data_IF_758899207546
#
_entry.id   IF_758899207546
#
_cell.length_a   1.000
_cell.length_b   1.000
_cell.length_c   1.000
_cell.angle_alpha   90.00
_cell.angle_beta   90.00
_cell.angle_gamma   90.00
#
_symmetry.space_group_name_H-M   'P 1'
#
loop_
_entity.id
_entity.type
_entity.pdbx_description
1 polymer ?
#
# COMPACT_ATOMS: atom_id res chain seq x y z
N UNK A 1 9.85 -12.88 -32.02
CA UNK A 1 10.98 -11.85 -32.68
C UNK A 1 11.31 -11.76 -30.93
N UNK A 2 12.82 -12.43 -30.57
CA UNK A 2 13.58 -12.20 -29.78
C UNK A 2 14.55 -11.16 -29.96
N UNK A 3 14.09 -9.78 -29.13
CA UNK A 3 14.98 -8.60 -28.87
C UNK A 3 16.18 -9.30 -28.48
N UNK A 4 17.20 -8.72 -28.78
CA UNK A 4 18.88 -8.75 -28.30
C UNK A 4 18.83 -8.46 -26.78
N UNK A 5 19.96 -9.53 -25.95
CA UNK A 5 20.39 -9.08 -24.53
C UNK A 5 19.95 -8.46 -24.34
N UNK A 6 19.75 -7.13 -24.39
CA UNK A 6 19.75 -5.84 -22.91
C UNK A 6 18.73 -6.27 -22.26
N UNK A 7 19.02 -6.58 -21.16
CA UNK A 7 18.39 -6.65 -19.94
C UNK A 7 17.13 -5.97 -19.95
N UNK A 8 15.87 -5.92 -19.44
CA UNK A 8 14.88 -4.57 -19.89
C UNK A 8 15.43 -3.77 -18.54
N UNK A 9 15.29 -2.72 -18.25
CA UNK A 9 15.31 -2.06 -16.96
C UNK A 9 15.17 -2.00 -15.79
N UNK A 10 13.65 -2.92 -16.21
CA UNK A 10 12.74 -3.36 -15.04
C UNK A 10 12.56 -4.67 -14.89
N UNK A 11 12.17 -5.21 -13.80
CA UNK A 11 12.48 -6.11 -13.76
C UNK A 11 11.38 -6.44 -12.52
N UNK A 12 10.74 -7.56 -12.69
CA UNK A 12 9.60 -8.37 -11.97
C UNK A 12 9.82 -7.95 -10.54
N UNK A 13 8.85 -7.29 -9.94
CA UNK A 13 8.96 -7.12 -8.43
C UNK A 13 9.02 -8.59 -7.50
N UNK A 14 10.05 -8.73 -7.17
CA UNK A 14 10.00 -10.19 -6.19
C UNK A 14 10.29 -10.23 -5.19
N UNK A 15 9.78 -10.09 -3.62
CA UNK A 15 9.80 -10.21 -2.36
C UNK A 15 11.03 -10.78 -2.06
N UNK A 16 12.26 -10.62 -2.05
CA UNK A 16 13.21 -11.42 -1.36
C UNK A 16 13.06 -11.16 0.55
N UNK A 17 12.56 -12.39 0.91
CA UNK A 17 12.89 -12.08 2.77
C UNK A 17 14.29 -12.01 2.81
N UNK A 18 14.87 -11.76 3.95
CA UNK A 18 15.74 -11.44 4.57
C UNK A 18 15.64 -13.06 5.39
N UNK A 19 17.13 -13.76 5.34
CA UNK A 19 16.89 -14.85 6.06
C UNK A 19 16.03 -15.50 7.32
N UNK A 20 15.72 -14.21 7.96
CA UNK A 20 15.54 -14.62 9.37
C UNK A 20 14.27 -13.82 9.47
N UNK A 21 13.38 -13.22 8.69
CA UNK A 21 12.15 -13.21 8.29
C UNK A 21 10.91 -14.00 9.53
N UNK A 22 10.67 -13.19 10.61
CA UNK A 22 10.41 -13.93 11.66
C UNK A 22 9.08 -14.75 11.80
N UNK A 23 7.86 -14.08 11.05
CA UNK A 23 6.75 -14.40 10.42
C UNK A 23 6.05 -14.96 9.16
N UNK A 24 5.84 -16.29 9.01
CA UNK A 24 5.11 -16.90 8.09
C UNK A 24 4.21 -16.62 7.50
N UNK A 25 4.06 -15.68 5.62
CA UNK A 25 3.17 -15.75 5.08
C UNK A 25 2.91 -16.49 3.87
N UNK A 26 1.70 -16.33 3.07
CA UNK A 26 1.86 -16.92 1.77
C UNK A 26 0.41 -15.66 0.79
N UNK A 27 0.72 -15.54 0.12
CA UNK A 27 -0.16 -14.49 -0.95
C UNK A 27 -0.65 -15.84 -2.13
N UNK A 28 -1.78 -15.59 -1.98
CA UNK A 28 -2.47 -16.39 -2.77
C UNK A 28 -3.64 -15.74 -3.93
N UNK A 29 -3.66 -16.13 -5.19
CA UNK A 29 -5.00 -15.75 -5.88
C UNK A 29 -3.67 -15.32 -7.25
N UNK A 30 -4.41 -15.00 -8.34
CA UNK A 30 -3.86 -14.76 -9.55
C UNK A 30 -3.84 -12.65 -9.53
N UNK A 31 -5.27 -12.66 -10.18
CA UNK A 31 -5.83 -11.49 -10.19
C UNK A 31 -6.55 -10.80 -9.10
N UNK A 32 -7.15 -11.69 -8.17
CA UNK A 32 -7.62 -11.45 -7.25
C UNK A 32 -6.68 -11.86 -5.53
N UNK A 33 -6.01 -11.09 -4.89
CA UNK A 33 -5.47 -11.94 -4.45
C UNK A 33 -5.33 -11.83 -3.03
N UNK A 34 -5.21 -12.71 -2.33
CA UNK A 34 -5.41 -12.31 -0.58
C UNK A 34 -3.94 -12.68 0.02
N UNK A 35 -3.29 -12.69 1.73
CA UNK A 35 -2.70 -12.86 1.56
C UNK A 35 -3.02 -12.92 3.47
N UNK A 36 -2.61 -15.09 3.56
CA UNK A 36 -2.58 -15.61 4.52
C UNK A 36 -1.51 -15.31 5.55
N UNK A 37 -1.28 -15.03 6.61
CA UNK A 37 -0.40 -14.52 7.79
C UNK A 37 -0.77 -15.63 9.01
N UNK A 38 0.79 -16.45 8.91
CA UNK A 38 0.46 -17.09 10.35
C UNK A 38 0.98 -16.26 11.70
N UNK A 39 0.18 -16.11 13.10
CA UNK A 39 0.64 -15.42 14.00
C UNK A 39 0.82 -16.62 15.32
N UNK A 40 2.43 -16.56 15.38
CA UNK A 40 2.53 -17.16 16.77
C UNK A 40 1.70 -16.39 18.28
N UNK A 41 1.63 -17.25 19.21
CA UNK A 41 1.05 -16.90 20.35
C UNK A 41 1.87 -15.68 20.77
N UNK A 42 0.74 -14.46 21.14
CA UNK A 42 1.40 -13.01 21.47
C UNK A 42 1.78 -11.85 19.75
N UNK A 43 1.70 -12.51 19.09
CA UNK A 43 1.85 -11.98 17.60
C UNK A 43 0.03 -11.70 17.02
N UNK A 44 0.57 -10.49 16.57
CA UNK A 44 -0.40 -9.78 15.75
C UNK A 44 -0.27 -8.84 14.37
N UNK A 45 -1.19 -8.57 13.60
CA UNK A 45 -1.85 -8.13 12.59
C UNK A 45 -2.83 -7.10 12.92
N UNK A 46 -1.89 -5.20 12.19
CA UNK A 46 -2.87 -4.39 11.79
C UNK A 46 -3.45 -4.45 10.81
N UNK A 47 -4.35 -4.31 9.95
CA UNK A 47 -5.47 -4.57 8.93
C UNK A 47 -6.23 -3.45 8.48
N UNK A 48 -6.32 -3.16 7.31
CA UNK A 48 -7.19 -2.19 6.50
C UNK A 48 -8.77 -2.70 7.26
N UNK A 49 -9.39 -1.77 7.71
CA UNK A 49 -10.98 -2.19 7.78
C UNK A 49 -11.59 -2.88 6.24
N UNK A 50 -12.71 -3.98 6.59
CA UNK A 50 -13.19 -4.62 5.60
C UNK A 50 -12.48 -5.27 5.28
N UNK A 51 -11.14 -5.29 5.24
CA UNK A 51 -10.01 -6.50 4.36
C UNK A 51 -9.89 -8.23 4.90
N UNK A 52 -10.92 -8.08 5.83
CA UNK A 52 -10.86 -9.80 6.48
C UNK A 52 -11.61 -10.75 5.54
N UNK A 53 -10.97 -11.74 5.57
CA UNK A 53 -11.58 -13.05 4.18
C UNK A 53 -11.98 -14.14 5.80
N UNK A 54 -10.93 -14.19 6.89
CA UNK A 54 -10.89 -15.43 7.08
C UNK A 54 -9.97 -15.36 8.63
N UNK A 55 -10.16 -15.94 9.90
CA UNK A 55 -9.31 -16.16 10.91
C UNK A 55 -9.43 -17.22 11.80
N UNK A 56 -8.38 -17.92 11.98
CA UNK A 56 -8.68 -19.16 13.05
C UNK A 56 -9.29 -18.84 14.44
N UNK A 57 -9.42 -20.06 14.85
CA UNK A 57 -10.39 -19.24 16.14
C UNK A 57 -10.01 -19.07 17.22
N UNK A 58 -8.39 -19.35 17.41
CA UNK A 58 -7.21 -18.36 18.46
C UNK A 58 -7.14 -17.09 18.06
N UNK A 59 -7.62 -16.40 17.02
CA UNK A 59 -7.39 -15.27 16.75
C UNK A 59 -8.53 -14.35 17.43
N UNK A 60 -8.30 -12.79 17.94
CA UNK A 60 -9.28 -12.04 18.49
C UNK A 60 -9.22 -10.85 17.57
N UNK A 61 -10.33 -10.38 17.14
CA UNK A 61 -10.44 -9.40 16.60
C UNK A 61 -10.94 -7.91 17.38
N UNK A 62 -9.88 -6.90 17.47
CA UNK A 62 -10.25 -5.27 18.17
C UNK A 62 -10.27 -4.35 17.03
N UNK A 63 -11.36 -3.40 16.89
CA UNK A 63 -11.45 -2.19 15.76
C UNK A 63 -11.12 -1.18 16.67
N UNK A 64 -9.98 -0.83 15.81
CA UNK A 64 -9.39 0.54 16.32
C UNK A 64 -10.39 1.86 16.06
N UNK A 65 -10.69 2.66 16.68
CA UNK A 65 -11.16 3.81 16.58
C UNK A 65 -10.08 5.75 15.99
N UNK A 66 -10.74 6.05 15.58
CA UNK A 66 -10.21 7.33 15.07
C UNK A 66 -9.98 8.12 16.40
N UNK A 67 -8.72 9.20 17.07
CA UNK A 67 -9.23 9.64 17.98
C UNK A 67 -10.32 10.51 18.24
N UNK A 68 -11.19 10.91 19.10
CA UNK A 68 -11.96 12.39 19.22
C UNK A 68 -11.37 13.75 19.22
N UNK A 69 -10.48 13.68 19.57
CA UNK A 69 -9.60 15.12 19.58
C UNK A 69 -8.89 15.58 17.92
N UNK A 70 -9.30 14.63 16.95
CA UNK A 70 -9.08 15.04 15.60
C UNK A 70 -10.45 15.09 14.80
N UNK A 71 -11.09 15.09 15.47
CA UNK A 71 -12.82 14.88 14.53
C UNK A 71 -13.74 15.87 15.16
N UNK A 72 -14.55 16.65 14.30
CA UNK A 72 -15.58 18.00 14.38
C UNK A 72 -16.42 17.02 14.85
N UNK A 73 -17.53 17.80 15.60
CA UNK A 73 -19.09 17.79 15.61
C UNK A 73 -19.79 16.43 15.12
N UNK A 74 -19.55 16.95 13.56
CA UNK A 74 -20.19 15.99 12.68
C UNK A 74 -20.24 14.58 12.87
N UNK A 75 -18.94 14.15 13.85
CA UNK A 75 -18.75 12.47 13.59
C UNK A 75 -19.72 12.00 14.59
N UNK A 76 -20.20 12.76 15.87
CA UNK A 76 -20.94 12.64 16.69
C UNK A 76 -22.19 11.98 16.11
N UNK A 77 -22.55 11.98 15.32
CA UNK A 77 -23.96 12.01 14.60
C UNK A 77 -24.08 11.05 13.88
N UNK A 78 -22.93 10.71 12.94
CA UNK A 78 -22.69 9.56 12.10
C UNK A 78 -21.89 8.04 12.42
N UNK A 79 -21.11 8.02 14.03
CA UNK A 79 -20.93 7.56 14.88
C UNK A 79 -19.05 7.36 14.68
N UNK A 80 -18.53 6.24 15.67
CA UNK A 80 -17.09 6.30 15.40
C UNK A 80 -16.67 5.53 14.25
N UNK A 81 -15.96 6.18 13.08
CA UNK A 81 -14.67 5.36 12.14
C UNK A 81 -14.08 4.82 12.51
N UNK A 82 -13.98 3.06 12.29
CA UNK A 82 -12.98 2.49 12.61
C UNK A 82 -11.41 2.79 11.64
N UNK A 83 -10.48 3.10 12.09
CA UNK A 83 -9.61 3.42 11.39
C UNK A 83 -8.45 2.33 11.08
N UNK A 84 -8.27 0.89 12.30
CA UNK A 84 -7.69 -0.13 11.69
C UNK A 84 -8.43 -1.13 12.40
N UNK A 85 -8.13 -2.22 11.93
CA UNK A 85 -8.65 -3.99 12.54
C UNK A 85 -7.12 -4.20 13.27
N UNK A 86 -7.14 -4.49 14.46
CA UNK A 86 -6.05 -5.73 15.07
C UNK A 86 -6.68 -7.10 14.93
N UNK A 87 -5.83 -7.68 14.50
CA UNK A 87 -5.67 -9.17 15.03
C UNK A 87 -4.52 -9.58 15.89
N UNK A 88 -5.09 -10.31 16.86
CA UNK A 88 -4.02 -10.71 18.32
C UNK A 88 -4.45 -12.12 18.02
N UNK A 89 -3.28 -13.48 18.56
CA UNK A 89 -3.47 -14.57 18.66
C UNK A 89 -3.04 -14.42 20.11
N UNK A 90 -4.19 -14.50 20.79
CA UNK A 90 -4.51 -15.28 22.10
C UNK A 90 -4.68 -16.61 22.48
N UNK A 91 -4.02 -17.96 21.77
CA UNK A 91 -3.93 -18.73 21.72
C UNK A 91 -2.55 -19.10 22.48
N UNK A 92 -2.63 -20.80 22.39
CA UNK A 92 -1.49 -21.35 23.31
C UNK A 92 -0.31 -21.54 22.10
N UNK A 93 -0.90 -21.98 20.27
CA UNK A 93 -0.57 -22.20 19.51
C UNK A 93 -0.83 -20.89 18.33
N UNK A 94 -0.20 -21.17 17.04
CA UNK A 94 0.16 -20.59 15.91
C UNK A 94 -2.03 -20.55 15.28
N UNK A 95 -2.42 -19.55 15.07
CA UNK A 95 -2.99 -19.00 14.46
C UNK A 95 -2.96 -18.34 13.20
N UNK A 96 -3.98 -18.07 12.34
CA UNK A 96 -3.69 -17.25 11.22
C UNK A 96 -4.80 -16.40 11.02
N UNK A 97 -4.42 -15.72 9.61
CA UNK A 97 -5.20 -14.73 9.31
C UNK A 97 -5.28 -14.44 8.01
N UNK A 98 -6.37 -14.58 7.36
CA UNK A 98 -6.67 -14.18 5.66
C UNK A 98 -7.10 -13.03 5.49
N UNK A 99 -6.34 -11.66 4.55
CA UNK A 99 -6.63 -10.12 4.25
C UNK A 99 -6.45 -10.34 2.93
N UNK A 100 -8.17 -9.90 2.38
CA UNK A 100 -7.91 -10.04 0.87
C UNK A 100 -7.82 -8.29 0.53
N UNK A 101 -7.56 -8.66 -0.68
CA UNK A 101 -7.46 -7.35 -1.51
C UNK A 101 -8.71 -6.51 -1.67
N UNK A 102 -9.21 -5.58 -1.31
CA UNK A 102 -10.81 -4.75 -1.82
C UNK A 102 -11.05 -4.76 -3.30
N UNK A 103 -9.88 -4.58 -4.25
CA UNK A 103 -10.67 -4.82 -5.77
C UNK A 103 -8.88 -6.15 -6.24
N UNK A 104 -9.50 -5.57 -7.79
CA UNK A 104 -8.42 -6.25 -8.59
C UNK A 104 -7.21 -5.48 -8.51
N UNK A 105 -6.30 -6.14 -7.21
CA UNK A 105 -5.25 -5.67 -7.47
C UNK A 105 -3.97 -6.53 -6.61
N UNK A 106 -2.65 -6.73 -7.32
CA UNK A 106 -1.45 -7.12 -6.74
C UNK A 106 -1.07 -6.57 -5.05
N UNK A 107 -0.95 -7.59 -4.16
CA UNK A 107 -0.52 -7.85 -2.68
C UNK A 107 1.05 -7.80 -2.93
N UNK A 108 1.66 -6.62 -2.74
CA UNK A 108 3.30 -6.62 -2.48
C UNK A 108 3.78 -6.24 -0.84
N UNK A 109 4.52 -7.12 -0.44
CA UNK A 109 5.12 -7.24 0.72
C UNK A 109 5.98 -6.45 0.58
N UNK A 110 6.20 -5.34 1.61
CA UNK A 110 7.23 -4.40 1.64
C UNK A 110 8.10 -4.71 3.36
N UNK A 111 9.43 -4.88 3.13
CA UNK A 111 10.01 -5.08 4.14
C UNK A 111 10.72 -3.77 4.64
N UNK A 112 9.82 -2.62 5.52
CA UNK A 112 10.51 -1.17 5.56
C UNK A 112 12.08 -0.98 6.00
N UNK A 113 12.71 -2.21 6.64
CA UNK A 113 14.23 -2.19 6.99
C UNK A 113 15.46 -1.88 5.62
N UNK A 114 14.51 -3.05 4.44
CA UNK A 114 15.10 -3.11 3.42
C UNK A 114 15.43 -1.27 2.29
N UNK A 115 14.69 -0.34 3.01
CA UNK A 115 13.65 0.35 2.27
C UNK A 115 14.27 2.13 2.99
N UNK A 116 15.50 2.11 3.79
CA UNK A 116 15.82 2.90 5.36
C UNK A 116 14.78 3.53 6.13
N UNK A 117 13.99 2.28 6.59
CA UNK A 117 12.69 2.42 7.52
C UNK A 117 11.55 3.13 7.19
N UNK A 118 11.52 3.58 5.89
CA UNK A 118 10.22 4.44 5.49
C UNK A 118 9.85 4.32 3.50
N UNK A 119 8.72 4.12 3.48
CA UNK A 119 8.20 4.08 1.71
C UNK A 119 6.91 5.16 1.66
N UNK A 120 7.18 5.58 0.23
CA UNK A 120 6.10 6.09 -0.02
C UNK A 120 4.97 5.86 -1.21
N UNK A 121 3.70 5.58 -1.04
CA UNK A 121 2.74 5.03 -1.72
C UNK A 121 1.87 5.65 -2.09
N UNK A 122 0.81 5.02 -2.81
CA UNK A 122 -0.31 6.04 -3.49
C UNK A 122 -1.37 6.02 -2.17
N UNK A 123 -2.26 7.10 -2.23
CA UNK A 123 -3.33 6.94 -1.50
C UNK A 123 -3.69 5.52 -1.45
N UNK A 124 -4.19 5.29 0.13
CA UNK A 124 -5.14 4.26 0.43
C UNK A 124 -4.39 2.30 0.02
N UNK A 125 -3.33 2.87 -0.27
CA UNK A 125 -2.37 1.39 -0.74
C UNK A 125 -2.57 0.79 0.40
N UNK A 126 -2.12 0.91 1.87
CA UNK A 126 -2.20 0.05 2.96
C UNK A 126 -3.48 -1.37 2.95
N UNK A 127 -2.51 -2.53 3.14
CA UNK A 127 -3.18 -3.38 3.32
C UNK A 127 -3.52 -3.81 4.86
N UNK A 128 -2.23 -4.35 5.26
CA UNK A 128 -2.02 -4.92 6.65
C UNK A 128 -0.69 -4.53 7.18
N UNK A 129 -0.07 -4.88 7.81
CA UNK A 129 1.05 -5.35 8.71
C UNK A 129 1.33 -5.93 10.19
N UNK A 130 2.49 -6.21 9.82
CA UNK A 130 3.15 -6.80 10.79
C UNK A 130 4.22 -5.89 11.89
N UNK A 131 4.46 -6.60 13.44
CA UNK A 131 5.64 -5.91 13.57
C UNK A 131 5.38 -4.20 13.78
N UNK A 132 6.41 -3.17 13.30
CA UNK A 132 6.12 -1.72 13.72
C UNK A 132 6.04 -1.18 12.55
N UNK A 133 4.89 -1.03 12.12
CA UNK A 133 4.57 0.04 10.86
C UNK A 133 3.81 0.94 11.22
N UNK A 134 3.89 2.02 11.08
CA UNK A 134 3.06 3.30 11.17
C UNK A 134 2.99 4.08 9.79
N UNK A 135 1.28 4.15 9.49
CA UNK A 135 0.97 4.47 8.39
C UNK A 135 0.59 6.25 8.67
N UNK A 136 0.63 7.01 7.60
CA UNK A 136 0.65 8.39 7.89
C UNK A 136 -0.06 8.25 6.67
N UNK A 137 -1.32 9.18 6.52
CA UNK A 137 -1.70 9.95 5.27
C UNK A 137 -1.13 11.50 5.36
N UNK A 138 0.09 11.90 4.77
CA UNK A 138 0.63 12.97 4.47
C UNK A 138 0.59 13.05 3.38
N UNK A 139 0.25 14.62 2.96
CA UNK A 139 0.73 15.08 1.53
C UNK A 139 2.22 15.28 1.69
N UNK A 140 2.85 14.90 0.90
CA UNK A 140 4.76 14.88 0.66
C UNK A 140 4.47 16.52 0.19
N UNK A 141 5.32 17.46 1.12
CA UNK A 141 6.00 18.89 0.88
C UNK A 141 7.08 18.60 -0.03
N UNK A 142 7.79 17.49 -0.39
CA UNK A 142 9.44 17.46 -1.28
C UNK A 142 9.00 17.25 -2.36
N UNK A 143 7.36 17.52 -2.96
CA UNK A 143 7.33 18.31 -4.28
C UNK A 143 7.37 18.60 -4.16
N UNK A 144 8.63 19.90 -4.75
CA UNK A 144 8.82 21.07 -5.37
C UNK A 144 8.03 21.71 -6.41
N UNK A 145 7.39 22.55 -6.46
CA UNK A 145 6.43 23.15 -7.50
C UNK A 145 5.34 22.34 -7.74
N UNK A 146 4.21 22.31 -6.77
CA UNK A 146 2.96 21.87 -6.27
C UNK A 146 2.34 23.14 -7.02
N UNK A 147 1.92 22.93 -8.21
CA UNK A 147 0.46 23.90 -9.01
C UNK A 147 -0.81 23.19 -7.95
N UNK A 148 -1.83 24.37 -7.85
CA UNK A 148 -3.04 23.88 -7.10
C UNK A 148 -3.38 23.08 -7.86
N UNK A 149 -3.82 21.55 -8.22
CA UNK A 149 -4.66 20.87 -8.68
C UNK A 149 -3.52 19.78 -8.94
N UNK A 150 -2.41 19.42 -8.44
CA UNK A 150 -2.00 18.40 -9.04
C UNK A 150 -1.33 17.89 -7.81
N UNK A 151 -2.07 18.35 -6.30
CA UNK A 151 -1.42 17.70 -5.21
C UNK A 151 -1.80 16.24 -5.33
N UNK A 152 -1.27 15.43 -5.12
CA UNK A 152 -1.60 13.94 -4.14
C UNK A 152 -1.53 12.91 -4.55
N UNK A 153 -0.62 12.55 -5.31
CA UNK A 153 -0.46 10.86 -6.37
C UNK A 153 0.22 9.87 -4.96
N UNK A 154 1.07 10.45 -4.23
CA UNK A 154 1.45 9.69 -3.15
C UNK A 154 1.04 10.55 -1.80
N UNK A 155 0.21 9.77 -1.18
CA UNK A 155 -0.16 10.18 0.12
C UNK A 155 0.10 9.94 1.32
N UNK A 156 0.22 8.31 1.04
CA UNK A 156 0.46 7.37 2.06
C UNK A 156 1.91 7.01 2.56
N UNK A 157 2.39 7.65 3.60
CA UNK A 157 3.75 7.20 4.05
C UNK A 157 3.31 5.88 5.03
N UNK A 158 4.24 4.78 4.92
CA UNK A 158 4.65 3.74 5.78
C UNK A 158 6.17 4.01 6.15
N UNK A 159 6.11 4.04 7.77
CA UNK A 159 7.31 3.95 8.26
C UNK A 159 8.03 3.07 9.69
N UNK A 160 8.69 2.44 10.01
CA UNK A 160 8.93 1.64 10.76
C UNK A 160 10.17 0.61 10.64
N UNK A 161 9.67 -0.42 11.17
CA UNK A 161 10.70 -1.54 11.10
C UNK A 161 9.98 -3.25 10.89
N UNK A 162 9.07 -3.43 9.99
CA UNK A 162 8.26 -4.46 9.93
C UNK A 162 7.92 -4.25 8.72
N UNK A 163 6.89 -5.55 8.47
CA UNK A 163 6.61 -5.72 7.20
C UNK A 163 5.18 -5.24 6.96
N UNK A 164 5.33 -4.47 5.47
CA UNK A 164 3.64 -4.08 5.59
C UNK A 164 3.24 -4.74 4.01
N UNK A 165 2.10 -4.83 4.11
CA UNK A 165 1.46 -5.72 2.72
C UNK A 165 0.87 -4.19 2.05
N UNK A 166 0.97 -3.67 0.89
CA UNK A 166 0.00 -2.88 0.21
C UNK A 166 -0.20 -3.16 -0.80
N UNK A 167 -1.35 -2.53 -1.54
CA UNK A 167 -1.87 -3.07 -2.97
C UNK A 167 -1.52 -2.28 -3.95
N UNK A 168 -0.79 -2.69 -5.12
CA UNK A 168 -0.73 -2.12 -6.21
C UNK A 168 -1.37 -2.66 -7.21
N UNK A 169 -2.86 -1.51 -7.94
CA UNK A 169 -3.90 -1.34 -8.67
C UNK A 169 -4.58 -0.60 -7.69
N UNK A 170 -6.13 -0.36 -8.77
CA UNK A 170 -6.97 0.95 -8.03
C UNK A 170 -7.95 0.68 -6.79
N UNK A 171 -7.46 1.50 -6.16
CA UNK A 171 -7.94 1.55 -4.58
C UNK A 171 -9.22 2.40 -5.13
N UNK A 172 -9.52 2.56 -5.75
CA UNK A 172 -10.99 3.42 -5.88
C UNK A 172 -11.51 2.44 -7.30
N UNK A 173 -12.95 2.21 -7.52
CA UNK A 173 -13.55 1.79 -8.75
C UNK A 173 -13.57 3.08 -9.48
N UNK A 174 -13.61 4.16 -9.17
CA UNK A 174 -13.59 5.35 -10.10
C UNK A 174 -12.21 5.58 -10.96
N UNK A 175 -11.14 4.92 -10.79
CA UNK A 175 -9.73 5.50 -11.40
C UNK A 175 -9.26 3.85 -12.50
N UNK A 176 -9.09 4.64 -13.41
CA UNK A 176 -8.51 3.45 -14.65
C UNK A 176 -7.34 2.77 -14.33
N UNK A 177 -6.50 2.31 -13.54
CA UNK A 177 -5.47 1.59 -13.10
C UNK A 177 -5.65 0.66 -12.91
N UNK A 178 -6.02 -0.33 -13.99
CA UNK A 178 -6.24 -1.83 -13.82
C UNK A 178 -5.13 -2.50 -14.40
N UNK A 179 -4.02 -2.28 -14.03
CA UNK A 179 -2.82 -2.42 -14.20
C UNK A 179 -2.28 -3.85 -12.92
N UNK A 180 -2.43 -4.98 -13.34
CA UNK A 180 -1.79 -5.81 -12.64
C UNK A 180 -0.87 -6.57 -12.67
N UNK A 181 0.27 -5.68 -13.62
CA UNK A 181 1.83 -5.92 -13.65
C UNK A 181 2.26 -5.20 -12.97
N UNK A 182 3.32 -5.40 -11.83
CA UNK A 182 4.05 -5.02 -11.07
C UNK A 182 5.37 -4.62 -11.66
N UNK A 183 5.99 -3.88 -11.46
CA UNK A 183 7.71 -3.75 -12.07
C UNK A 183 8.42 -2.87 -11.13
N UNK A 184 9.53 -2.98 -10.65
CA UNK A 184 10.73 -2.51 -9.94
C UNK A 184 11.81 -1.76 -10.94
N UNK A 185 11.96 -0.60 -10.70
CA UNK A 185 13.25 0.00 -11.02
C UNK A 185 13.88 0.74 -9.91
N UNK A 186 15.68 0.04 -9.69
CA UNK A 186 16.25 0.54 -9.33
C UNK A 186 16.94 1.81 -9.75
N UNK A 187 16.57 3.03 -9.30
CA UNK A 187 17.47 4.37 -9.99
C UNK A 187 18.73 4.53 -9.54
N UNK A 188 19.98 4.89 -10.60
CA UNK A 188 21.01 4.92 -10.20
C UNK A 188 20.91 6.32 -10.05
N UNK A 189 22.12 7.10 -9.02
CA UNK A 189 22.61 8.47 -8.60
C UNK A 189 22.47 9.10 -10.02
N UNK A 190 21.58 10.41 -9.94
CA UNK A 190 21.08 11.29 -11.44
C UNK A 190 20.54 10.60 -12.32
N UNK A 191 19.90 9.30 -12.06
CA UNK A 191 18.87 8.82 -13.08
C UNK A 191 17.94 9.32 -13.08
N UNK A 192 17.11 9.79 -14.23
CA UNK A 192 15.85 10.43 -14.29
C UNK A 192 14.83 9.62 -14.99
N UNK A 193 13.56 8.90 -14.59
CA UNK A 193 12.59 8.33 -15.40
C UNK A 193 11.35 8.93 -15.35
N UNK A 194 10.88 9.11 -16.76
CA UNK A 194 9.46 9.69 -16.75
C UNK A 194 8.44 8.77 -17.07
N UNK A 195 7.61 9.17 -15.78
CA UNK A 195 6.35 7.48 -15.69
C UNK A 195 5.01 8.35 -15.42
N UNK A 196 4.32 8.09 -16.37
CA UNK A 196 2.64 7.98 -15.59
C UNK A 196 2.61 8.22 -14.39
N UNK A 197 1.47 9.04 -13.73
CA UNK A 197 1.85 9.46 -12.31
C UNK A 197 1.04 7.82 -11.57
N UNK A 198 -0.14 7.63 -11.99
CA UNK A 198 -1.21 6.78 -12.43
C UNK A 198 -0.42 5.38 -12.25
N UNK A 199 0.47 5.03 -13.11
CA UNK A 199 1.83 3.98 -12.87
C UNK A 199 2.82 3.91 -11.49
N UNK A 200 2.73 4.87 -10.75
CA UNK A 200 3.73 4.51 -9.27
C UNK A 200 3.04 4.05 -8.25
N UNK A 201 2.82 2.50 -8.03
CA UNK A 201 2.67 2.17 -6.59
C UNK A 201 3.35 2.80 -5.13
N UNK A 202 4.27 2.75 -5.91
CA UNK A 202 5.41 3.20 -4.19
C UNK A 202 6.84 3.62 -4.62
N UNK A 203 7.48 4.40 -3.97
CA UNK A 203 8.62 4.98 -4.14
C UNK A 203 9.76 5.24 -3.22
N UNK A 204 11.19 4.73 -3.19
CA UNK A 204 11.33 5.35 -1.85
C UNK A 204 12.12 6.47 -1.24
N UNK A 205 12.12 6.63 -0.04
CA UNK A 205 12.28 8.61 0.56
C UNK A 205 13.51 9.44 -0.31
N UNK A 206 14.01 8.61 -0.91
CA UNK A 206 15.48 9.20 -1.63
C UNK A 206 14.87 9.64 -3.10
N UNK A 207 13.88 9.03 -3.46
CA UNK A 207 13.35 9.82 -5.05
C UNK A 207 12.91 10.97 -4.70
N UNK A 208 13.32 11.76 -5.80
CA UNK A 208 12.45 12.94 -6.49
C UNK A 208 11.44 12.82 -7.03
N UNK A 209 10.30 13.18 -6.91
CA UNK A 209 9.30 13.43 -7.97
C UNK A 209 8.99 14.60 -7.87
N UNK A 210 9.11 15.02 -9.25
CA UNK A 210 8.44 16.41 -10.03
C UNK A 210 7.33 16.10 -10.93
N UNK A 211 6.15 16.31 -10.34
CA UNK A 211 5.12 16.17 -11.80
C UNK A 211 5.77 17.62 -12.89
N UNK A 212 5.19 17.02 -14.09
CA UNK A 212 5.28 17.99 -15.56
C UNK A 212 3.80 17.41 -15.77
N UNK A 213 3.02 18.95 -16.25
CA UNK A 213 1.66 18.61 -17.53
C UNK A 213 2.44 18.75 -18.83
N UNK A 214 2.18 18.23 -19.51
CA UNK A 214 2.79 17.60 -20.70
C UNK A 214 1.10 18.19 -21.63
N UNK A 215 1.29 19.54 -21.55
CA UNK A 215 0.11 20.38 -22.44
C UNK A 215 -1.23 21.10 -21.87
N UNK A 216 -1.93 21.59 -22.84
CA UNK A 216 -3.70 22.04 -22.33
C UNK A 216 -4.30 21.06 -21.93
N UNK A 217 -4.98 21.35 -20.96
CA UNK A 217 -6.24 19.85 -20.55
C UNK A 217 -7.19 20.30 -21.59
N UNK A 218 -7.34 19.57 -22.39
CA UNK A 218 -8.76 19.69 -23.21
C UNK A 218 -10.16 19.33 -22.55
N UNK A 219 -10.61 20.25 -21.57
CA UNK A 219 -11.84 19.98 -21.46
C UNK A 219 -12.50 19.44 -22.00
N UNK A 220 -12.54 17.62 -21.99
CA UNK A 220 -14.02 16.65 -21.94
C UNK A 220 -14.66 17.28 -21.77
N UNK A 221 -15.59 18.52 -22.08
CA UNK A 221 -17.35 18.93 -22.42
C UNK A 221 -17.67 17.76 -22.74
N UNK A 222 -18.56 16.63 -22.35
CA UNK A 222 -19.52 15.94 -22.22
C UNK A 222 -20.84 16.46 -22.68
N UNK A 223 -21.35 17.02 -23.64
CA UNK A 223 -22.70 18.02 -23.92
C UNK A 223 -23.72 16.82 -23.48
N UNK A 224 -24.60 16.71 -22.37
CA UNK A 224 -25.50 15.92 -22.81
C UNK A 224 -26.33 17.11 -23.34
N UNK A 225 -27.13 16.22 -24.73
CA UNK A 225 -28.49 16.92 -25.21
C UNK A 225 -29.33 15.77 -24.75
#
# INVERSE_FOLDING_TARGET
MAAPFFSTPFQPYVYQSPQDAMIPFQILGGEAQLVQIMLKPEEKVIAKPGSMCFISGSIEMENVFVPENEVGVWQWLFGKTVSSIVFHNNGQGDGFVGIVAPSLARILPIDLAMFGGEILCQPDAFLCSVNDVKVSNTVDQRARNIIPGAEGFVRQKLSGQGLAFIIAGGSDMSLLSSFLLVVQKNLDAGEVLSVDVSCIAAVTATVNIQIKYNGPMRRAVFGEN
#
